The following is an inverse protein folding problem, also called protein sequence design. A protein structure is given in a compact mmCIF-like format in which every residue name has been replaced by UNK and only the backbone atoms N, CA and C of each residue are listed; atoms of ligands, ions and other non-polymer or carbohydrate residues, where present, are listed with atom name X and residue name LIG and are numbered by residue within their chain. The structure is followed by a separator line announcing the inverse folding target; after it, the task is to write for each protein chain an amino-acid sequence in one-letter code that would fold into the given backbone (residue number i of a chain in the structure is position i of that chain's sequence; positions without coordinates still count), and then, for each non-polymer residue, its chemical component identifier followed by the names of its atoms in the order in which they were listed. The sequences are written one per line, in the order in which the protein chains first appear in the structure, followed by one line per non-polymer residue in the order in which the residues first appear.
data_IF_942210388936
#
_entry.id   IF_942210388936
#
_cell.length_a   1.000
_cell.length_b   1.000
_cell.length_c   1.000
_cell.angle_alpha   90.00
_cell.angle_beta   90.00
_cell.angle_gamma   90.00
#
_symmetry.space_group_name_H-M   'P 1'
#
loop_
_entity.id
_entity.type
_entity.pdbx_description
1 polymer ?
#
# COMPACT_ATOMS: atom_id res chain seq x y z
N UNK A 1 23.86 14.44 28.53
CA UNK A 1 24.21 13.26 28.52
C UNK A 1 23.22 12.47 27.52
N UNK A 2 22.76 12.51 26.65
CA UNK A 2 22.21 11.84 26.20
C UNK A 2 22.24 10.41 24.76
N UNK A 3 23.68 10.32 24.50
CA UNK A 3 24.26 9.88 23.41
C UNK A 3 24.20 8.45 23.74
N UNK A 4 23.84 7.80 24.67
CA UNK A 4 23.67 6.80 25.20
C UNK A 4 22.39 5.94 24.38
N UNK A 5 21.23 6.85 25.04
CA UNK A 5 20.14 5.79 24.96
C UNK A 5 19.69 5.98 23.86
N UNK A 6 19.87 6.83 22.50
CA UNK A 6 19.83 6.51 21.30
C UNK A 6 20.44 5.24 20.39
N UNK A 7 21.84 5.23 20.98
CA UNK A 7 22.53 4.45 20.84
C UNK A 7 21.80 2.91 20.72
N UNK A 8 20.99 2.53 21.80
CA UNK A 8 20.31 1.49 22.74
C UNK A 8 19.00 1.46 21.47
N UNK A 9 18.50 1.83 21.54
CA UNK A 9 17.15 1.96 20.59
C UNK A 9 17.38 1.44 19.12
N UNK A 10 18.36 2.08 18.53
CA UNK A 10 18.81 1.57 16.85
C UNK A 10 19.59 0.04 17.23
N UNK A 11 19.82 -0.60 18.16
CA UNK A 11 20.46 -1.51 18.16
C UNK A 11 19.85 -2.77 17.67
N UNK A 12 18.34 -3.20 17.61
CA UNK A 12 17.64 -4.03 16.93
C UNK A 12 17.49 -3.92 15.03
N UNK A 13 17.60 -2.50 15.17
CA UNK A 13 18.19 -1.97 13.86
C UNK A 13 18.98 -2.06 12.91
N UNK A 14 20.04 -2.02 13.32
CA UNK A 14 21.50 -2.07 13.01
C UNK A 14 21.87 -3.80 13.22
N UNK A 15 21.35 -4.51 13.84
CA UNK A 15 21.67 -5.98 14.09
C UNK A 15 20.98 -6.72 12.57
N UNK A 16 19.59 -6.25 12.37
CA UNK A 16 18.90 -6.57 11.27
C UNK A 16 19.70 -6.29 9.85
N UNK A 17 20.31 -5.06 9.38
CA UNK A 17 21.52 -4.92 8.10
C UNK A 17 22.86 -5.10 7.77
N UNK A 18 22.54 -5.46 6.77
CA UNK A 18 24.61 -5.21 6.55
C UNK A 18 24.41 -3.90 5.29
N UNK A 19 25.01 -3.14 5.97
CA UNK A 19 25.44 -1.95 5.51
C UNK A 19 26.33 -1.51 4.51
N UNK A 20 26.84 -2.71 4.43
CA UNK A 20 27.95 -3.52 3.37
C UNK A 20 26.99 -3.48 1.87
N UNK A 21 26.18 -4.21 2.41
CA UNK A 21 25.33 -3.92 1.23
C UNK A 21 24.17 -3.63 0.56
N UNK A 22 23.15 -2.69 1.69
CA UNK A 22 22.00 -1.67 1.56
C UNK A 22 22.95 -0.66 1.56
N UNK A 23 22.18 0.32 0.84
CA UNK A 23 22.40 2.33 0.96
C UNK A 23 21.64 2.64 2.30
N UNK A 24 21.02 1.77 3.16
CA UNK A 24 20.30 1.91 4.59
C UNK A 24 21.24 3.16 4.94
N UNK A 25 21.21 4.02 5.79
CA UNK A 25 21.83 4.95 6.75
C UNK A 25 21.75 4.02 7.85
N UNK A 26 22.99 4.15 8.39
CA UNK A 26 23.55 3.80 9.69
C UNK A 26 23.11 3.77 11.34
N UNK A 27 22.59 4.99 11.05
CA UNK A 27 22.08 5.76 12.66
C UNK A 27 23.39 6.77 12.71
N UNK A 28 23.57 7.85 12.50
CA UNK A 28 24.48 8.87 12.72
C UNK A 28 24.08 9.92 13.39
N UNK A 29 24.81 10.89 13.96
CA UNK A 29 24.07 12.10 14.45
C UNK A 29 23.19 13.15 13.97
N UNK A 30 22.20 12.27 13.57
CA UNK A 30 21.11 13.09 12.61
C UNK A 30 20.91 14.07 13.82
N UNK A 31 20.95 15.37 13.43
CA UNK A 31 20.51 16.71 14.05
C UNK A 31 18.81 16.69 14.37
N UNK A 32 18.81 16.56 15.65
CA UNK A 32 17.42 16.69 16.14
C UNK A 32 16.91 18.08 15.99
N UNK A 33 15.79 18.01 14.94
CA UNK A 33 15.39 19.27 14.56
C UNK A 33 14.62 20.04 15.73
N UNK A 34 14.22 20.97 15.37
CA UNK A 34 12.94 21.72 16.52
C UNK A 34 11.70 21.12 15.92
N UNK A 35 10.79 20.51 16.88
CA UNK A 35 9.62 19.99 16.31
C UNK A 35 9.83 18.30 15.64
N UNK A 36 8.14 17.94 15.64
CA UNK A 36 8.06 16.47 15.19
C UNK A 36 7.89 16.29 13.86
N UNK A 37 8.65 15.46 13.34
CA UNK A 37 8.27 14.82 11.94
C UNK A 37 8.52 13.85 11.80
N UNK A 38 7.18 13.30 10.86
CA UNK A 38 6.76 12.30 9.89
C UNK A 38 7.23 11.89 8.64
N UNK A 39 7.46 10.75 7.99
CA UNK A 39 7.73 10.17 7.09
C UNK A 39 6.42 9.20 7.05
N UNK A 40 5.95 8.80 5.44
CA UNK A 40 5.10 7.36 5.07
C UNK A 40 6.00 7.12 4.14
N UNK A 41 6.43 6.10 3.50
CA UNK A 41 6.88 5.19 2.57
C UNK A 41 6.12 4.28 2.53
N UNK A 42 5.73 3.96 0.83
CA UNK A 42 5.59 3.37 -0.25
C UNK A 42 6.99 2.24 -0.14
N UNK A 43 6.35 1.04 0.32
CA UNK A 43 7.10 -0.23 0.36
C UNK A 43 6.90 -1.13 -0.52
N UNK A 44 7.64 -1.21 -1.88
CA UNK A 44 7.17 -2.70 -2.68
C UNK A 44 8.11 -3.59 -2.54
N UNK A 45 7.98 -4.71 -1.51
CA UNK A 45 8.44 -5.98 -1.00
C UNK A 45 8.07 -6.73 -1.69
N UNK A 46 8.10 -7.85 -0.57
CA UNK A 46 7.44 -9.46 -1.04
C UNK A 46 5.48 -8.60 -1.17
N UNK A 47 5.37 -7.91 0.02
CA UNK A 47 3.77 -7.48 0.00
C UNK A 47 4.31 -6.15 -0.29
N UNK A 48 3.41 -4.96 -0.83
CA UNK A 48 2.82 -3.72 -1.03
C UNK A 48 2.79 -3.72 0.92
N UNK A 49 3.63 -2.60 0.94
CA UNK A 49 2.78 -1.96 2.52
C UNK A 49 2.92 -0.23 2.45
N UNK A 50 3.03 0.39 3.69
CA UNK A 50 3.21 1.65 3.94
C UNK A 50 3.73 1.72 5.34
N UNK A 51 5.20 2.26 5.16
CA UNK A 51 6.08 2.78 6.80
C UNK A 51 5.92 3.74 7.37
N UNK A 52 4.79 4.32 8.41
CA UNK A 52 4.38 5.70 9.00
C UNK A 52 5.48 5.13 9.82
N UNK A 53 6.16 6.32 9.86
CA UNK A 53 7.52 6.88 10.96
C UNK A 53 7.73 8.29 11.50
N UNK A 54 7.71 8.14 12.75
CA UNK A 54 7.34 9.27 13.90
C UNK A 54 8.92 9.51 14.98
N UNK A 55 9.18 10.68 14.29
CA UNK A 55 10.30 11.20 15.42
C UNK A 55 10.15 11.52 16.86
N UNK A 56 10.57 10.26 17.34
CA UNK A 56 9.82 10.44 18.78
C UNK A 56 11.58 10.06 19.36
N UNK A 57 11.64 10.75 20.56
CA UNK A 57 13.17 10.66 21.24
C UNK A 57 14.66 10.39 20.87
N UNK A 58 14.23 10.90 19.36
CA UNK A 58 15.82 11.19 19.03
C UNK A 58 16.03 9.86 18.26
N UNK A 59 14.66 9.25 17.58
CA UNK A 59 14.95 8.00 16.64
C UNK A 59 13.49 7.89 15.94
N UNK A 60 12.85 7.09 15.01
CA UNK A 60 11.65 7.24 14.01
C UNK A 60 11.36 5.93 14.87
N UNK A 61 9.91 5.65 15.32
CA UNK A 61 9.20 4.66 15.81
C UNK A 61 8.42 4.47 14.58
N UNK A 62 8.27 3.50 13.93
CA UNK A 62 7.94 2.90 13.43
C UNK A 62 7.01 1.73 13.12
N UNK A 63 5.75 1.75 12.06
CA UNK A 63 4.66 1.00 11.96
C UNK A 63 4.28 0.86 10.57
N UNK A 64 4.75 -0.86 9.97
CA UNK A 64 4.44 -1.19 8.74
C UNK A 64 2.66 -1.04 8.37
N UNK A 65 2.24 -0.92 7.30
CA UNK A 65 0.65 -0.89 7.77
C UNK A 65 0.13 -1.31 6.21
N UNK A 66 0.16 -2.34 5.93
CA UNK A 66 -0.47 -3.26 4.83
C UNK A 66 -1.11 -3.27 3.54
N UNK A 67 -2.79 -1.99 4.45
CA UNK A 67 -3.66 -1.94 3.52
C UNK A 67 -3.46 -0.37 3.20
N UNK A 68 -2.63 0.17 4.01
CA UNK A 68 -2.40 1.84 3.53
C UNK A 68 -3.19 2.97 4.21
N UNK A 69 -2.75 4.22 4.45
CA UNK A 69 -3.49 4.88 5.99
C UNK A 69 -5.02 5.07 6.19
N UNK A 70 -5.91 5.17 6.34
CA UNK A 70 -6.84 5.29 6.31
C UNK A 70 -7.48 6.57 6.06
N UNK A 71 -8.70 6.99 5.24
CA UNK A 71 -9.10 7.81 4.84
C UNK A 71 -10.33 8.45 5.90
N UNK A 72 -10.50 7.69 6.35
CA UNK A 72 -12.27 8.02 7.05
C UNK A 72 -12.25 7.66 7.98
N UNK A 73 -12.96 7.68 8.96
CA UNK A 73 -12.87 7.36 10.28
C UNK A 73 -13.49 6.34 10.64
N UNK A 74 -14.60 5.85 9.78
CA UNK A 74 -14.98 4.03 9.66
C UNK A 74 -14.07 2.99 9.51
N UNK A 75 -13.07 3.44 9.12
CA UNK A 75 -11.41 2.59 8.72
C UNK A 75 -10.93 2.51 9.40
N UNK A 76 -10.64 1.44 10.07
CA UNK A 76 -9.68 0.88 10.68
C UNK A 76 -8.61 -0.13 9.90
N UNK A 77 -7.33 0.10 10.51
CA UNK A 77 -6.13 -0.22 9.36
C UNK A 77 -5.47 -1.26 10.11
N UNK A 78 -4.73 -2.12 10.45
CA UNK A 78 -3.69 -2.74 10.86
C UNK A 78 -2.05 -2.46 10.67
N UNK A 79 -1.49 -1.99 11.47
CA UNK A 79 -0.69 -1.30 11.93
C UNK A 79 1.00 -2.10 12.93
N UNK A 80 1.76 -2.48 12.20
CA UNK A 80 2.57 -3.25 13.08
C UNK A 80 3.56 -2.61 13.27
N UNK A 81 3.81 -2.80 14.58
CA UNK A 81 5.25 -2.08 15.17
C UNK A 81 6.24 -2.68 14.78
N UNK A 82 7.15 -2.04 13.77
CA UNK A 82 8.56 -2.40 13.88
C UNK A 82 9.21 -1.65 14.46
N UNK A 83 11.07 -2.64 14.20
CA UNK A 83 12.12 -1.53 15.04
C UNK A 83 12.34 -0.07 14.81
N UNK A 84 13.19 0.38 15.63
CA UNK A 84 12.88 2.08 15.64
C UNK A 84 13.83 2.57 14.59
N UNK A 85 13.75 3.71 13.21
CA UNK A 85 14.91 3.79 12.70
C UNK A 85 15.75 5.08 13.01
N UNK A 86 16.53 5.39 12.27
CA UNK A 86 17.42 6.12 12.16
C UNK A 86 16.86 7.75 11.84
N UNK A 87 16.87 8.78 12.48
CA UNK A 87 16.47 9.82 11.58
C UNK A 87 16.89 10.25 10.42
N UNK A 88 17.89 10.02 9.68
CA UNK A 88 18.22 10.11 8.58
C UNK A 88 17.15 9.06 7.80
N UNK A 89 16.47 8.17 8.22
CA UNK A 89 15.63 7.28 7.27
C UNK A 89 14.20 7.82 7.02
N UNK A 90 13.86 9.53 7.27
CA UNK A 90 12.90 10.18 7.23
C UNK A 90 13.12 10.70 5.49
N UNK A 91 14.39 10.29 5.03
CA UNK A 91 14.90 11.30 3.35
C UNK A 91 15.15 10.01 2.99
N UNK A 92 15.38 8.65 3.55
CA UNK A 92 15.49 7.23 2.76
C UNK A 92 14.57 7.09 1.35
N UNK A 93 15.08 6.74 0.54
CA UNK A 93 14.37 6.43 -0.94
C UNK A 93 14.70 6.09 -1.56
N UNK A 94 14.83 4.49 -2.24
CA UNK A 94 16.01 3.92 -3.15
C UNK A 94 15.35 2.28 -3.08
N UNK A 95 16.53 1.53 -3.81
CA UNK A 95 16.57 0.26 -3.97
C UNK A 95 16.91 -1.09 -2.38
N UNK A 96 16.57 -1.66 -1.58
CA UNK A 96 16.97 -2.41 -0.83
C UNK A 96 16.88 -3.69 -1.53
N UNK A 97 18.25 -4.65 -1.53
CA UNK A 97 18.84 -5.56 -2.55
C UNK A 97 18.19 -6.66 -2.13
N UNK A 98 18.03 -7.33 -3.18
CA UNK A 98 17.33 -8.72 -2.84
C UNK A 98 18.10 -9.37 -1.89
N UNK A 99 17.31 -10.52 -0.60
CA UNK A 99 18.06 -10.80 0.26
C UNK A 99 18.07 -10.34 1.52
N UNK A 100 18.14 -8.60 1.51
CA UNK A 100 18.59 -7.70 2.58
C UNK A 100 16.82 -7.76 3.23
N UNK A 101 17.15 -7.61 4.90
CA UNK A 101 15.74 -6.90 5.30
C UNK A 101 15.13 -5.81 5.18
N UNK A 102 14.14 -6.70 4.47
CA UNK A 102 13.69 -5.09 3.99
C UNK A 102 13.79 -4.66 2.55
N UNK A 103 13.60 -5.66 1.86
CA UNK A 103 14.23 -5.85 0.17
C UNK A 103 13.01 -5.75 -0.33
N UNK A 104 13.52 -4.55 -1.25
CA UNK A 104 11.86 -3.96 -2.00
C UNK A 104 12.81 -2.45 -2.50
N UNK A 105 11.49 -2.20 -3.82
CA UNK A 105 11.81 -0.55 -3.41
C UNK A 105 10.94 -0.05 -2.64
N UNK A 106 11.72 1.50 -2.01
CA UNK A 106 11.08 2.13 -1.20
C UNK A 106 11.06 3.76 -1.60
N UNK A 107 9.87 4.25 -1.66
CA UNK A 107 9.78 5.34 -2.15
C UNK A 107 8.93 6.38 -1.02
N UNK A 108 9.31 7.66 -1.15
CA UNK A 108 8.71 8.58 0.12
C UNK A 108 6.87 9.41 -0.43
N UNK A 109 6.62 8.51 -0.11
CA UNK A 109 4.42 8.83 -0.15
C UNK A 109 4.09 9.98 0.44
N UNK A 110 4.40 10.56 1.67
CA UNK A 110 3.99 11.62 2.01
C UNK A 110 5.29 12.37 3.22
N UNK A 111 5.19 12.83 3.86
CA UNK A 111 6.20 13.66 4.35
C UNK A 111 5.74 14.64 5.24
N UNK A 112 6.01 15.33 6.44
CA UNK A 112 5.75 16.52 7.32
C UNK A 112 6.08 16.84 8.37
N UNK A 113 5.74 17.85 9.08
CA UNK A 113 5.28 17.91 10.53
C UNK A 113 4.38 17.17 11.53
N UNK A 114 4.15 17.08 12.53
CA UNK A 114 3.29 16.33 13.32
C UNK A 114 3.57 17.17 14.61
N UNK A 115 1.72 17.39 15.17
CA UNK A 115 1.34 17.84 16.54
C UNK A 115 1.45 16.33 17.09
N UNK A 116 2.40 15.91 19.06
CA UNK A 116 2.07 15.35 19.68
C UNK A 116 0.77 15.40 20.85
N UNK A 117 -0.23 14.75 20.35
CA UNK A 117 -1.24 14.63 21.25
C UNK A 117 -1.04 14.18 22.61
N UNK A 118 -0.59 12.76 22.27
CA UNK A 118 -0.40 11.23 23.44
C UNK A 118 0.59 10.57 22.89
N UNK A 119 1.49 10.54 23.65
CA UNK A 119 2.62 9.40 23.98
C UNK A 119 2.72 8.36 25.06
N UNK A 120 1.82 7.18 24.91
CA UNK A 120 1.57 6.10 26.21
C UNK A 120 2.15 4.51 25.40
N UNK A 121 2.58 3.84 26.09
CA UNK A 121 3.25 2.80 25.42
C UNK A 121 2.19 1.98 24.66
N UNK A 122 0.98 1.59 24.89
CA UNK A 122 -0.10 1.28 23.98
C UNK A 122 -0.96 2.12 23.30
N UNK A 123 -1.19 3.68 23.18
CA UNK A 123 -1.64 4.67 22.65
C UNK A 123 -0.62 5.69 22.63
N UNK A 124 -0.62 6.84 20.75
CA UNK A 124 -0.34 7.26 20.41
C UNK A 124 -1.35 8.31 19.51
N UNK A 125 -1.94 9.26 19.35
CA UNK A 125 -2.21 10.08 19.00
C UNK A 125 -1.46 11.94 18.44
N UNK A 126 -1.67 12.12 17.19
CA UNK A 126 -0.78 12.85 16.26
C UNK A 126 -2.10 13.70 15.68
N UNK A 127 -1.69 14.85 15.14
CA UNK A 127 -2.28 15.24 13.88
C UNK A 127 -0.93 15.72 13.11
N UNK A 128 -1.37 15.26 11.58
CA UNK A 128 -0.29 15.32 10.93
C UNK A 128 -1.08 16.40 10.03
N UNK A 129 0.49 17.47 9.22
CA UNK A 129 0.70 18.09 8.52
C UNK A 129 1.55 17.73 7.45
N UNK A 130 1.45 17.12 6.32
CA UNK A 130 1.89 16.73 5.80
C UNK A 130 1.21 17.00 3.64
N UNK A 131 1.32 16.82 2.77
CA UNK A 131 0.79 17.12 1.48
C UNK A 131 -0.30 16.07 1.32
N UNK A 132 -0.12 14.97 1.69
CA UNK A 132 -1.31 14.22 1.46
C UNK A 132 -1.96 13.78 2.57
N UNK A 133 -0.98 13.58 3.69
CA UNK A 133 -1.52 12.90 5.18
C UNK A 133 -1.67 14.13 6.24
N UNK A 134 -2.89 14.22 6.13
CA UNK A 134 -3.27 15.39 7.38
C UNK A 134 -4.42 15.29 8.14
N UNK A 135 -4.85 16.02 9.32
CA UNK A 135 -5.42 15.33 10.24
C UNK A 135 -5.21 14.94 11.06
N UNK A 136 -6.33 14.74 12.45
CA UNK A 136 -6.06 13.80 13.91
C UNK A 136 -5.89 12.15 13.81
N UNK A 137 -5.11 11.28 14.11
CA UNK A 137 -4.65 9.59 13.69
C UNK A 137 -4.68 9.25 15.01
N UNK A 138 -5.20 8.26 15.60
CA UNK A 138 -4.61 7.53 16.77
C UNK A 138 -4.24 5.93 16.47
N UNK A 139 -3.10 5.82 17.13
CA UNK A 139 -2.74 4.19 17.15
C UNK A 139 -2.60 3.68 18.37
N UNK A 140 -3.37 2.73 18.39
CA UNK A 140 -3.36 1.75 19.42
C UNK A 140 -3.18 0.26 19.21
N UNK A 141 -2.36 -0.36 20.34
CA UNK A 141 -2.20 -2.01 20.85
C UNK A 141 -3.54 -2.52 20.71
N UNK A 142 -3.11 -3.92 20.03
CA UNK A 142 -4.24 -4.33 19.76
C UNK A 142 -4.03 -5.84 20.50
N UNK A 143 -2.32 -5.81 20.64
CA UNK A 143 -1.65 -7.17 20.90
C UNK A 143 -1.45 -7.24 22.46
N UNK A 144 -1.41 -8.67 22.64
CA UNK A 144 -1.65 -9.03 23.92
C UNK A 144 -0.20 -9.45 24.56
N UNK A 145 0.08 -10.84 23.81
CA UNK A 145 1.84 -11.57 24.37
C UNK A 145 1.75 -12.68 22.66
N UNK A 146 2.85 -12.65 22.54
CA UNK A 146 3.46 -13.44 21.64
C UNK A 146 3.49 -12.77 20.06
N UNK A 147 2.89 -14.14 19.50
CA UNK A 147 3.10 -13.45 17.73
C UNK A 147 2.67 -11.98 17.39
N UNK A 148 1.28 -11.75 18.20
CA UNK A 148 0.68 -10.21 18.34
C UNK A 148 1.28 -8.98 19.05
N UNK A 149 2.36 -9.63 19.71
CA UNK A 149 3.01 -8.43 20.64
C UNK A 149 2.77 -6.69 19.90
N UNK A 150 3.00 -6.99 18.27
CA UNK A 150 3.74 -5.79 17.56
C UNK A 150 1.86 -5.49 16.78
N UNK A 151 1.14 -5.78 17.34
CA UNK A 151 0.39 -5.37 16.31
C UNK A 151 -0.76 -4.10 16.85
N UNK A 152 -0.90 -3.49 16.47
CA UNK A 152 -1.56 -1.95 16.57
C UNK A 152 -2.60 -1.62 15.43
N UNK A 153 -3.69 -1.11 15.99
CA UNK A 153 -4.27 -0.77 14.76
C UNK A 153 -4.15 1.12 14.74
N UNK A 154 -4.60 1.63 13.50
CA UNK A 154 -4.29 3.17 12.73
C UNK A 154 -5.83 3.70 12.83
N UNK A 155 -6.14 4.71 13.19
CA UNK A 155 -7.81 5.01 12.84
C UNK A 155 -7.59 6.70 12.99
N UNK A 156 -8.36 6.90 11.97
CA UNK A 156 -8.74 8.60 11.47
C UNK A 156 -9.57 9.51 12.32
N UNK A 157 -8.85 10.31 13.51
CA UNK A 157 -10.37 10.82 14.12
C UNK A 157 -11.09 11.76 13.38
N UNK A 158 -10.42 12.59 12.83
CA UNK A 158 -11.30 13.57 12.31
C UNK A 158 -12.00 13.18 10.61
N UNK A 159 -12.97 14.06 10.77
CA UNK A 159 -13.32 13.75 9.28
C UNK A 159 -12.60 13.99 8.26
N UNK A 160 -13.28 12.80 7.39
CA UNK A 160 -12.34 12.67 5.35
C UNK A 160 -12.04 14.03 5.85
N UNK A 161 -11.00 13.96 5.24
CA UNK A 161 -10.47 15.13 4.01
C UNK A 161 -11.27 15.85 2.51
N UNK A 162 -11.92 14.85 2.02
CA UNK A 162 -12.46 14.60 1.06
C UNK A 162 -14.38 13.97 1.15
N UNK A 163 -15.31 14.42 2.06
CA UNK A 163 -16.15 13.76 2.40
C UNK A 163 -17.75 13.73 1.47
N UNK A 164 -17.41 14.22 0.05
CA UNK A 164 -18.07 13.76 -0.87
C UNK A 164 -17.61 12.81 -2.10
N UNK A 165 -16.46 12.21 -1.90
CA UNK A 165 -15.99 11.14 -2.04
C UNK A 165 -17.05 10.01 -2.15
N UNK A 166 -17.08 9.38 -3.17
CA UNK A 166 -18.09 7.94 -3.40
C UNK A 166 -17.72 7.18 -2.54
N UNK A 167 -18.34 6.28 -1.79
CA UNK A 167 -17.28 4.59 -1.31
C UNK A 167 -17.15 3.73 -2.48
N UNK A 168 -16.31 3.26 -2.34
CA UNK A 168 -16.02 1.78 -3.23
C UNK A 168 -16.92 1.52 -3.74
N UNK A 169 -17.77 1.35 -5.16
CA UNK A 169 -18.82 0.59 -5.61
C UNK A 169 -18.63 -1.34 -4.86
N UNK A 170 -20.08 -1.88 -4.57
CA UNK A 170 -19.68 -3.08 -4.14
C UNK A 170 -19.35 -4.12 -5.58
N UNK A 171 -20.22 -3.71 -6.66
CA UNK A 171 -20.61 -4.13 -7.52
C UNK A 171 -20.63 -3.34 -9.00
N UNK A 172 -20.24 -3.62 -9.86
CA UNK A 172 -19.80 -3.13 -11.61
C UNK A 172 -20.16 -3.80 -12.60
N UNK A 173 -21.26 -3.89 -12.94
CA UNK A 173 -22.13 -4.55 -13.96
C UNK A 173 -21.37 -4.38 -15.14
N UNK A 174 -20.32 -4.46 -15.72
CA UNK A 174 -20.14 -4.05 -17.22
C UNK A 174 -21.37 -3.88 -18.33
N UNK A 175 -20.73 -2.80 -18.96
CA UNK A 175 -21.67 -2.93 -20.45
C UNK A 175 -21.74 -3.87 -21.11
N UNK A 176 -22.72 -4.68 -22.19
CA UNK A 176 -22.21 -5.81 -22.96
C UNK A 176 -22.51 -5.35 -24.29
N UNK A 177 -21.53 -5.82 -25.02
CA UNK A 177 -21.88 -5.54 -26.50
C UNK A 177 -23.27 -6.48 -26.89
N UNK A 178 -24.08 -5.69 -28.07
CA UNK A 178 -24.93 -6.08 -29.08
C UNK A 178 -24.21 -6.45 -29.85
N UNK A 179 -25.04 -7.66 -30.92
CA UNK A 179 -24.28 -8.19 -32.27
C UNK A 179 -25.22 -7.03 -33.29
N UNK A 180 -24.44 -7.02 -34.35
CA UNK A 180 -24.67 -6.03 -35.29
C UNK A 180 -24.40 -6.49 -36.24
N UNK A 181 -25.07 -6.29 -37.42
CA UNK A 181 -24.55 -6.40 -38.76
C UNK A 181 -23.87 -5.87 -39.44
N UNK A 182 -24.49 -4.11 -39.05
CA UNK A 182 -23.80 -3.18 -39.81
C UNK A 182 -22.58 -2.35 -38.92
N UNK A 183 -21.45 -1.96 -39.13
CA UNK A 183 -20.63 -1.12 -38.19
C UNK A 183 -20.92 0.23 -38.79
N UNK A 184 -20.45 1.03 -37.06
CA UNK A 184 -20.86 2.20 -36.77
C UNK A 184 -20.24 2.90 -38.47
N UNK A 185 -21.50 4.17 -39.05
CA UNK A 185 -20.66 4.73 -39.74
C UNK A 185 -20.21 6.27 -39.38
N UNK A 186 -20.46 6.66 -38.46
CA UNK A 186 -19.89 7.52 -37.85
C UNK A 186 -18.46 7.47 -37.07
N UNK A 187 -17.70 8.36 -38.08
CA UNK A 187 -16.23 7.94 -38.05
C UNK A 187 -15.99 9.12 -36.86
N UNK A 188 -16.60 9.44 -36.79
CA UNK A 188 -16.01 10.64 -35.61
C UNK A 188 -16.39 10.35 -33.67
N UNK A 189 -17.26 9.44 -34.12
CA UNK A 189 -17.64 8.85 -32.81
C UNK A 189 -17.59 7.51 -32.28
N UNK A 190 -16.79 6.73 -33.28
CA UNK A 190 -15.88 5.33 -33.03
C UNK A 190 -14.90 5.46 -33.25
N UNK A 191 -14.07 4.96 -32.82
CA UNK A 191 -12.89 4.06 -32.88
C UNK A 191 -13.10 2.35 -32.80
N UNK A 192 -12.37 1.41 -33.80
CA UNK A 192 -12.10 0.10 -33.67
C UNK A 192 -11.21 -0.38 -33.18
N UNK A 193 -11.31 -1.51 -32.62
CA UNK A 193 -10.20 -2.00 -31.54
C UNK A 193 -10.30 -3.45 -31.84
N UNK A 194 -9.44 -4.22 -32.23
CA UNK A 194 -8.83 -5.58 -32.47
C UNK A 194 -9.65 -6.41 -31.04
N UNK A 195 -10.54 -7.48 -31.11
CA UNK A 195 -11.15 -8.02 -29.77
C UNK A 195 -9.92 -9.26 -29.73
N UNK A 196 -9.73 -8.87 -28.34
CA UNK A 196 -9.19 -10.06 -27.32
C UNK A 196 -9.93 -10.96 -27.17
N UNK A 197 -9.76 -12.09 -27.36
CA UNK A 197 -10.03 -13.37 -26.80
C UNK A 197 -9.34 -13.66 -25.17
N UNK A 198 -10.12 -12.86 -24.39
CA UNK A 198 -10.01 -13.89 -23.34
C UNK A 198 -11.01 -13.93 -22.23
N UNK A 199 -10.84 -13.34 -20.96
CA UNK A 199 -11.70 -13.31 -19.82
C UNK A 199 -12.05 -12.04 -19.31
N UNK A 200 -13.30 -11.02 -19.37
CA UNK A 200 -13.24 -9.87 -18.67
C UNK A 200 -13.22 -9.84 -17.98
N UNK A 201 -12.48 -8.84 -16.59
CA UNK A 201 -12.78 -8.70 -15.35
C UNK A 201 -12.74 -7.33 -15.00
N UNK A 202 -13.48 -7.09 -13.91
CA UNK A 202 -13.47 -5.76 -12.82
C UNK A 202 -12.90 -6.17 -12.07
N UNK A 203 -11.65 -5.26 -11.72
CA UNK A 203 -10.97 -5.16 -10.59
C UNK A 203 -10.94 -4.41 -10.09
N UNK A 204 -11.51 -4.50 -8.50
CA UNK A 204 -11.74 -3.18 -7.49
C UNK A 204 -10.24 -3.30 -6.92
N UNK A 205 -9.41 -2.20 -6.75
CA UNK A 205 -8.14 -2.08 -6.51
C UNK A 205 -8.21 -0.93 -5.31
N UNK A 206 -7.48 -1.10 -4.01
CA UNK A 206 -7.73 -0.26 -2.94
C UNK A 206 -5.87 -0.37 -2.41
N UNK A 207 -5.72 0.09 -1.86
CA UNK A 207 -4.30 0.22 -1.21
C UNK A 207 -4.27 -1.37 -0.78
N UNK A 208 -3.40 -1.72 -0.91
CA UNK A 208 -3.13 -3.05 -0.30
C UNK A 208 -3.88 -4.42 -0.91
N UNK A 209 -4.89 -4.23 -1.39
CA UNK A 209 -6.07 -5.02 -1.43
C UNK A 209 -6.29 -5.01 -3.28
N UNK A 210 -6.84 -6.33 -3.37
CA UNK A 210 -7.26 -6.25 -4.96
C UNK A 210 -8.87 -7.22 -4.76
N UNK A 211 -10.20 -6.84 -5.27
CA UNK A 211 -10.62 -7.92 -5.49
C UNK A 211 -11.15 -8.05 -7.05
N UNK A 212 -11.33 -9.21 -7.46
CA UNK A 212 -11.30 -8.91 -9.02
C UNK A 212 -13.36 -10.20 -9.20
N UNK A 213 -13.56 -9.34 -10.07
CA UNK A 213 -15.18 -10.02 -10.06
C UNK A 213 -15.11 -10.10 -11.92
N UNK A 214 -15.52 -11.01 -12.37
CA UNK A 214 -15.48 -11.47 -13.70
C UNK A 214 -17.26 -11.15 -14.09
N UNK A 215 -17.41 -11.11 -15.45
CA UNK A 215 -18.54 -10.47 -15.91
C UNK A 215 -19.80 -10.87 -15.17
N UNK A 216 -20.01 -12.50 -14.40
CA UNK A 216 -21.39 -12.32 -13.66
C UNK A 216 -21.03 -12.51 -11.84
N UNK A 217 -20.53 -11.15 -12.26
CA UNK A 217 -19.76 -11.00 -10.49
C UNK A 217 -19.43 -11.96 -9.45
N UNK A 218 -18.96 -13.31 -9.79
CA UNK A 218 -17.91 -13.97 -9.24
C UNK A 218 -16.55 -13.70 -8.83
N UNK A 219 -16.35 -13.54 -7.67
CA UNK A 219 -15.04 -13.40 -7.32
C UNK A 219 -14.37 -14.57 -7.86
N UNK A 220 -13.06 -14.30 -8.77
CA UNK A 220 -11.92 -14.83 -9.51
C UNK A 220 -10.28 -14.31 -9.26
N UNK A 221 -10.61 -13.83 -7.98
CA UNK A 221 -9.25 -13.11 -7.23
C UNK A 221 -7.80 -14.10 -7.64
N UNK A 222 -8.37 -15.42 -7.11
CA UNK A 222 -6.76 -16.60 -6.73
C UNK A 222 -7.32 -17.26 -8.12
N UNK A 223 -7.83 -16.90 -8.94
CA UNK A 223 -7.63 -17.59 -10.42
C UNK A 223 -6.81 -16.73 -11.29
N UNK A 224 -6.86 -15.72 -10.85
CA UNK A 224 -5.65 -14.57 -11.60
C UNK A 224 -4.62 -14.03 -10.59
N UNK A 225 -3.85 -14.69 -10.38
CA UNK A 225 -2.43 -13.73 -9.39
C UNK A 225 -1.99 -13.32 -9.70
N UNK A 226 -1.29 -13.16 -11.12
CA UNK A 226 -0.89 -12.37 -11.91
C UNK A 226 -1.20 -11.10 -12.40
N UNK A 227 -2.47 -10.56 -11.80
CA UNK A 227 -3.24 -9.51 -11.94
C UNK A 227 -3.25 -8.46 -10.12
N UNK A 228 -2.36 -9.48 -9.15
CA UNK A 228 -2.04 -8.59 -8.07
C UNK A 228 -0.85 -7.71 -8.50
N UNK A 229 -0.36 -7.21 -9.55
CA UNK A 229 0.71 -6.12 -9.96
C UNK A 229 0.01 -4.85 -9.67
N UNK A 230 -1.25 -5.15 -10.36
CA UNK A 230 -2.04 -3.75 -10.08
C UNK A 230 -2.11 -2.97 -8.63
N UNK A 231 -1.63 -3.88 -7.53
CA UNK A 231 -2.01 -2.88 -6.48
C UNK A 231 -1.08 -1.86 -6.23
N UNK A 232 0.48 -2.74 -6.54
CA UNK A 232 1.72 -2.24 -6.95
C UNK A 232 1.78 -0.67 -7.82
N UNK A 233 0.71 -0.75 -9.14
CA UNK A 233 0.67 0.36 -10.03
C UNK A 233 -0.04 0.94 -9.59
N UNK A 234 -1.26 1.14 -8.84
CA UNK A 234 -2.17 1.58 -8.22
C UNK A 234 -1.61 2.39 -7.11
N UNK A 235 -0.92 1.89 -5.89
CA UNK A 235 -0.23 2.29 -4.93
C UNK A 235 -1.21 2.51 -3.68
N UNK A 236 -1.25 3.94 -3.52
CA UNK A 236 -2.46 4.45 -2.15
C UNK A 236 -3.62 4.81 -3.13
N UNK A 237 -3.74 5.02 -4.74
CA UNK A 237 -4.68 5.22 -4.76
C UNK A 237 -6.36 4.07 -4.97
N UNK A 238 -7.66 4.36 -5.12
CA UNK A 238 -8.55 3.46 -5.30
C UNK A 238 -8.87 3.59 -6.90
N UNK A 239 -8.93 2.58 -7.23
CA UNK A 239 -9.66 2.34 -8.66
C UNK A 239 -10.62 1.46 -8.95
N UNK A 240 -11.63 1.08 -10.08
CA UNK A 240 -12.26 0.15 -10.34
C UNK A 240 -11.73 0.32 -11.78
N UNK A 241 -11.23 -0.89 -12.49
CA UNK A 241 -10.83 -1.37 -13.83
C UNK A 241 -11.49 -2.07 -14.65
N UNK A 242 -12.15 -1.68 -15.75
CA UNK A 242 -12.77 -2.65 -16.35
C UNK A 242 -11.71 -3.06 -17.22
N UNK A 243 -11.55 -4.22 -17.42
CA UNK A 243 -10.60 -4.82 -18.13
C UNK A 243 -10.32 -6.67 -18.93
N UNK A 244 -9.34 -6.94 -19.90
CA UNK A 244 -9.56 -8.17 -20.09
C UNK A 244 -8.66 -9.03 -19.72
N UNK A 245 -8.34 -10.35 -19.37
CA UNK A 245 -7.65 -10.77 -18.92
C UNK A 245 -7.23 -12.03 -20.58
N UNK A 246 -6.05 -11.53 -20.67
CA UNK A 246 -5.47 -12.48 -21.93
C UNK A 246 -4.04 -13.04 -21.91
N UNK A 247 -4.33 -14.50 -22.23
CA UNK A 247 -3.15 -15.16 -22.10
C UNK A 247 -2.52 -15.28 -23.34
N UNK A 248 -1.70 -15.17 -23.69
CA UNK A 248 -0.05 -15.40 -25.15
C UNK A 248 0.31 -16.09 -25.06
N UNK A 249 0.29 -17.35 -26.82
CA UNK A 249 1.14 -18.08 -27.30
C UNK A 249 2.49 -17.72 -27.23
N UNK A 250 3.29 -18.69 -27.67
CA UNK A 250 4.90 -18.66 -27.85
C UNK A 250 5.24 -17.29 -28.84
N UNK A 251 4.35 -17.01 -30.30
CA UNK A 251 4.51 -16.00 -30.82
C UNK A 251 3.59 -15.06 -30.74
N UNK A 252 3.39 -14.69 -29.41
CA UNK A 252 2.33 -13.75 -28.70
C UNK A 252 0.97 -13.54 -29.59
N UNK A 253 0.42 -14.44 -29.89
CA UNK A 253 -1.17 -14.75 -30.30
C UNK A 253 -1.63 -14.92 -28.84
N UNK A 254 -2.87 -14.15 -28.75
CA UNK A 254 -4.08 -14.55 -27.79
C UNK A 254 -4.36 -16.08 -27.84
N UNK A 255 -4.46 -16.35 -26.80
CA UNK A 255 -4.46 -18.55 -26.43
C UNK A 255 -6.06 -18.35 -25.43
N UNK A 256 -7.28 -18.19 -25.68
CA UNK A 256 -8.29 -18.47 -25.11
C UNK A 256 -8.04 -20.34 -24.10
N UNK A 257 -7.49 -21.04 -24.92
CA UNK A 257 -7.45 -22.64 -24.18
C UNK A 257 -6.54 -22.29 -22.71
N UNK A 258 -5.83 -21.14 -23.10
CA UNK A 258 -4.63 -21.43 -21.57
C UNK A 258 -5.55 -20.74 -20.28
N UNK A 259 -6.36 -19.89 -20.74
CA UNK A 259 -7.27 -19.45 -19.41
C UNK A 259 -8.26 -20.15 -19.24
N UNK A 260 -9.13 -21.40 -20.13
CA UNK A 260 -9.97 -22.26 -19.96
C UNK A 260 -10.02 -22.88 -18.83
N UNK A 261 -8.64 -23.43 -18.62
CA UNK A 261 -8.18 -24.71 -17.68
C UNK A 261 -8.07 -23.83 -15.86
N UNK A 262 -8.27 -22.48 -15.75
CA UNK A 262 -8.54 -21.62 -14.73
C UNK A 262 -10.00 -21.21 -14.42
N UNK A 263 -10.54 -21.24 -15.64
CA UNK A 263 -12.21 -20.67 -15.38
C UNK A 263 -12.82 -21.74 -14.05
N UNK A 264 -12.05 -23.13 -14.11
CA UNK A 264 -12.87 -24.12 -13.11
C UNK A 264 -12.42 -23.87 -11.46
N UNK A 265 -10.87 -23.92 -11.64
CA UNK A 265 -10.18 -23.63 -10.47
C UNK A 265 -11.13 -22.96 -9.35
N UNK A 266 -11.56 -23.51 -8.22
CA UNK A 266 -12.50 -22.59 -7.29
C UNK A 266 -11.46 -23.24 -6.07
N UNK A 267 -10.83 -22.04 -5.69
CA UNK A 267 -10.06 -21.30 -4.34
C UNK A 267 -10.56 -21.90 -3.09
#
# INVERSE_FOLDING_TARGET
MPRTKDKTKLREYRDKRDFSATAEPTGGDGRRAEGHRFVVQEHHATRLHWDLRLEHDGVLASWAIPNGIPAEPSDNRLAVRTEDHPLEYLKFHGEIPKGQYGAGTMTIWDHGAYDLHKWEESKVEVSFHGERLSGRYGLFRIGKTGDSANDWMIHRMDPPTDPDRAPMPEHVVPMMARPSELLPRDEKNWSFEVKWDGVRGIAYVQPGRLRLESRNLNDVTEAYPEVRGLIGAIGMHEAVLDGEIVAFDENGRPSFERLQRRMHVRG
#
